data_IF_012535067496
#
_entry.id   IF_012535067496
#
_cell.length_a   1.000
_cell.length_b   1.000
_cell.length_c   1.000
_cell.angle_alpha   90.00
_cell.angle_beta   90.00
_cell.angle_gamma   90.00
#
_symmetry.space_group_name_H-M   'P 1'
#
loop_
_entity.id
_entity.type
_entity.pdbx_description
1 polymer ?
#
# COMPACT_ATOMS: atom_id res chain seq x y z
N UNK A 1 3.76 29.89 6.77
CA UNK A 1 4.44 29.36 5.74
C UNK A 1 6.14 29.14 6.87
N UNK A 2 6.61 30.04 7.07
CA UNK A 2 7.71 30.41 8.20
C UNK A 2 8.07 29.54 9.60
N UNK A 3 6.10 29.66 10.17
CA UNK A 3 6.19 28.78 11.30
C UNK A 3 5.91 27.19 10.73
N UNK A 4 5.21 27.01 10.20
CA UNK A 4 4.95 25.61 9.99
C UNK A 4 6.41 24.66 9.78
N UNK A 5 7.40 25.39 9.05
CA UNK A 5 8.90 24.57 8.51
C UNK A 5 10.08 24.88 9.87
N UNK A 6 9.40 25.96 10.82
CA UNK A 6 10.28 25.87 11.94
C UNK A 6 9.77 25.44 13.08
N UNK A 7 8.61 25.14 13.17
CA UNK A 7 8.44 24.49 14.59
C UNK A 7 7.05 23.70 14.03
N UNK A 8 6.11 22.92 13.44
CA UNK A 8 5.96 21.98 13.49
C UNK A 8 6.06 20.46 13.48
N UNK A 9 5.58 20.11 13.84
CA UNK A 9 6.04 18.24 14.26
C UNK A 9 6.02 17.75 13.26
N UNK A 10 5.02 17.74 12.20
CA UNK A 10 4.99 17.15 10.64
C UNK A 10 6.52 17.96 9.91
N UNK A 11 7.14 18.66 9.91
CA UNK A 11 8.02 19.22 9.34
C UNK A 11 9.49 19.00 10.00
N UNK A 12 9.96 17.73 9.24
CA UNK A 12 11.40 17.20 9.91
C UNK A 12 12.65 17.39 9.06
N UNK A 13 13.60 16.67 9.62
CA UNK A 13 14.45 16.86 8.64
C UNK A 13 15.10 15.52 8.20
N UNK A 14 14.94 15.14 6.51
CA UNK A 14 14.41 14.23 5.98
C UNK A 14 16.05 13.40 6.08
N UNK A 15 15.19 12.14 6.03
CA UNK A 15 15.73 10.92 5.90
C UNK A 15 16.90 10.89 4.63
N UNK A 16 18.21 11.01 4.77
CA UNK A 16 18.65 10.51 3.81
C UNK A 16 20.05 9.71 3.23
N UNK A 17 19.86 8.85 4.23
CA UNK A 17 20.88 7.91 3.99
C UNK A 17 21.13 6.56 2.45
N UNK A 18 19.83 6.64 1.28
CA UNK A 18 19.87 5.85 0.29
C UNK A 18 18.70 6.62 -0.67
N UNK A 19 18.38 6.90 -1.61
CA UNK A 19 16.97 7.54 -2.28
C UNK A 19 16.07 6.61 -1.82
N UNK A 20 15.96 5.35 -1.56
CA UNK A 20 14.74 4.43 -0.94
C UNK A 20 14.13 5.49 0.51
N UNK A 21 15.14 5.68 1.14
CA UNK A 21 15.07 6.47 2.96
C UNK A 21 13.84 7.93 2.35
N UNK A 22 14.75 8.71 1.30
CA UNK A 22 14.25 9.64 0.97
C UNK A 22 12.77 9.42 0.52
N UNK A 23 12.46 8.83 -0.58
CA UNK A 23 11.21 8.57 -0.95
C UNK A 23 10.31 8.13 0.27
N UNK A 24 10.37 7.32 1.04
CA UNK A 24 9.41 6.51 1.87
C UNK A 24 9.28 8.24 3.13
N UNK A 25 10.41 8.90 3.51
CA UNK A 25 9.83 9.65 3.99
C UNK A 25 8.76 10.96 3.61
N UNK A 26 8.86 11.37 2.53
CA UNK A 26 8.03 11.93 1.89
C UNK A 26 6.83 11.22 1.35
N UNK A 27 6.44 10.09 1.46
CA UNK A 27 5.17 9.16 1.68
C UNK A 27 4.45 9.06 2.84
N UNK A 28 5.19 9.35 3.95
CA UNK A 28 5.01 8.96 5.51
C UNK A 28 3.84 9.30 5.84
N UNK A 29 2.60 8.99 6.14
CA UNK A 29 1.45 9.48 7.00
C UNK A 29 1.55 9.30 8.59
N UNK A 30 1.37 10.45 9.28
CA UNK A 30 1.60 10.56 10.56
C UNK A 30 -0.37 10.75 11.14
N UNK A 31 -0.55 10.02 12.09
CA UNK A 31 -1.77 10.44 13.09
C UNK A 31 -1.35 11.41 13.99
N UNK A 32 -0.09 11.55 14.00
CA UNK A 32 0.53 12.62 15.30
C UNK A 32 0.40 13.80 14.50
N UNK A 33 0.18 14.65 15.87
CA UNK A 33 0.57 15.80 15.54
C UNK A 33 -0.87 17.51 15.56
N UNK A 34 -0.71 18.19 15.33
CA UNK A 34 -2.04 19.51 15.75
C UNK A 34 -2.91 18.93 14.93
N UNK A 35 -4.35 18.44 15.89
CA UNK A 35 -5.45 17.96 15.20
C UNK A 35 -5.45 16.69 15.02
N UNK A 36 -4.42 15.94 15.41
CA UNK A 36 -4.14 14.57 15.87
C UNK A 36 -4.35 13.69 16.88
N UNK A 37 -3.49 12.19 17.07
CA UNK A 37 -2.97 12.17 18.39
C UNK A 37 -2.24 11.96 18.92
N UNK A 38 -2.44 12.23 20.21
CA UNK A 38 -1.28 11.66 21.14
C UNK A 38 -0.99 9.91 21.75
N UNK A 39 0.64 9.90 21.80
CA UNK A 39 1.08 8.61 21.94
C UNK A 39 0.38 7.88 23.14
N UNK A 40 0.23 8.91 24.50
CA UNK A 40 -0.31 8.30 25.69
C UNK A 40 -2.16 8.01 25.15
N UNK A 41 -2.23 8.88 24.57
CA UNK A 41 -4.44 8.68 24.22
C UNK A 41 -4.69 7.50 22.78
N UNK A 42 -3.44 7.10 21.91
CA UNK A 42 -3.67 6.37 20.63
C UNK A 42 -3.51 4.72 22.06
N UNK A 43 -5.20 4.11 21.49
CA UNK A 43 -5.55 2.76 21.95
C UNK A 43 -5.41 2.01 20.88
N UNK A 44 -5.19 0.40 21.20
CA UNK A 44 -5.01 -0.48 20.15
C UNK A 44 -5.74 -0.41 18.83
N UNK A 45 -7.04 0.06 18.95
CA UNK A 45 -7.95 0.14 17.73
C UNK A 45 -7.33 1.02 16.40
N UNK A 46 -7.12 2.20 17.08
CA UNK A 46 -6.34 3.52 16.15
C UNK A 46 -5.08 2.91 15.34
N UNK A 47 -3.98 1.77 15.85
CA UNK A 47 -2.91 1.28 15.55
C UNK A 47 -3.50 0.09 14.57
N UNK A 48 -4.64 -0.44 15.00
CA UNK A 48 -4.66 -1.90 13.78
C UNK A 48 -4.57 -1.35 12.40
N UNK A 49 -4.71 -2.47 11.13
CA UNK A 49 -4.85 -2.03 10.20
C UNK A 49 -6.87 -2.49 9.66
N UNK A 50 -6.83 -1.90 9.63
CA UNK A 50 -8.52 -1.31 8.48
C UNK A 50 -8.64 -2.04 7.62
N UNK A 51 -9.91 -2.56 7.10
CA UNK A 51 -10.39 -3.45 5.90
C UNK A 51 -9.72 -1.51 4.41
N UNK A 52 -10.27 -0.66 5.06
CA UNK A 52 -10.05 0.73 4.31
C UNK A 52 -8.82 1.04 4.23
N UNK A 53 -7.28 0.25 4.55
CA UNK A 53 -6.11 0.60 4.23
C UNK A 53 -6.11 0.15 3.03
N UNK A 54 -6.60 -0.85 2.53
CA UNK A 54 -6.19 -1.36 1.01
C UNK A 54 -6.08 -1.13 -0.07
N UNK A 55 -5.13 -0.84 -0.36
CA UNK A 55 -4.55 -0.14 -1.65
C UNK A 55 -4.12 1.34 -1.30
N UNK A 56 -4.07 1.62 -0.41
CA UNK A 56 -4.31 2.77 0.34
C UNK A 56 -3.44 3.69 1.27
N UNK A 57 -3.36 2.89 2.44
CA UNK A 57 -2.05 3.07 3.40
C UNK A 57 -1.11 1.11 3.39
N UNK A 58 -0.29 0.91 3.41
CA UNK A 58 0.39 0.17 3.99
C UNK A 58 0.71 -0.97 4.98
N UNK A 59 -0.01 -2.04 5.04
CA UNK A 59 -0.36 -2.63 6.32
C UNK A 59 1.06 -3.43 7.01
N UNK A 60 2.25 -3.31 6.26
CA UNK A 60 3.55 -3.33 6.84
C UNK A 60 4.14 -2.83 6.92
N UNK A 61 4.34 -1.72 6.37
CA UNK A 61 5.65 -0.74 6.66
C UNK A 61 4.90 0.22 7.41
N UNK A 62 5.48 -0.03 8.79
CA UNK A 62 5.63 1.04 9.98
C UNK A 62 6.44 0.93 11.44
N UNK A 63 6.52 1.96 12.06
CA UNK A 63 8.28 2.12 12.53
C UNK A 63 7.38 0.82 13.92
N UNK A 64 9.03 0.11 14.86
CA UNK A 64 8.35 -0.46 15.18
C UNK A 64 8.94 -0.02 16.67
N UNK A 65 7.96 -0.62 18.10
CA UNK A 65 8.14 0.64 19.23
C UNK A 65 6.52 1.31 19.21
N UNK A 66 7.15 2.64 19.93
CA UNK A 66 5.85 3.46 20.80
C UNK A 66 4.99 4.08 19.86
N UNK A 67 5.39 4.42 18.69
CA UNK A 67 4.72 5.05 16.93
C UNK A 67 4.14 3.71 16.17
N UNK A 68 4.32 2.30 16.82
CA UNK A 68 3.60 1.33 15.55
C UNK A 68 2.29 1.64 15.48
N UNK A 69 1.53 1.81 14.42
CA UNK A 69 0.37 1.94 13.29
C UNK A 69 -0.04 3.40 13.76
N UNK A 70 0.69 4.45 14.22
CA UNK A 70 0.27 5.73 14.34
C UNK A 70 0.94 6.40 13.20
N UNK A 71 2.18 6.04 12.83
CA UNK A 71 3.17 6.09 11.95
C UNK A 71 3.15 5.64 10.53
N UNK A 72 2.23 5.65 9.26
CA UNK A 72 1.97 4.71 8.03
C UNK A 72 3.03 5.00 7.10
N UNK A 73 2.98 4.55 5.72
CA UNK A 73 3.41 5.10 4.50
C UNK A 73 1.99 4.75 3.34
N UNK A 74 2.54 5.43 2.59
CA UNK A 74 1.18 5.58 1.56
C UNK A 74 1.78 4.16 0.61
N UNK A 75 0.54 3.29 0.30
CA UNK A 75 0.88 2.37 -0.54
C UNK A 75 1.32 3.22 -2.08
N UNK A 76 1.74 2.09 -2.64
CA UNK A 76 2.49 1.89 -4.03
C UNK A 76 1.78 2.82 -5.23
N UNK A 77 0.35 2.77 -5.64
CA UNK A 77 -0.95 3.34 -6.05
C UNK A 77 -1.76 3.99 -5.56
N UNK A 78 -0.66 4.56 -4.10
CA UNK A 78 -2.19 5.45 -3.62
C UNK A 78 -1.89 6.63 -3.71
N UNK A 79 -2.79 7.75 -4.06
CA UNK A 79 -2.67 8.97 -4.08
C UNK A 79 -4.10 9.80 -3.30
N UNK A 80 -3.64 11.46 -2.99
CA UNK A 80 -4.75 12.09 -2.57
C UNK A 80 -5.76 13.14 -3.15
N UNK A 81 -6.78 12.80 -3.14
CA UNK A 81 -7.60 13.86 -4.29
C UNK A 81 -7.58 15.40 -3.69
N UNK A 82 -8.44 15.80 -4.38
CA UNK A 82 -8.42 17.25 -3.87
C UNK A 82 -8.93 17.60 -2.31
N UNK A 83 -9.40 16.55 -1.75
CA UNK A 83 -10.33 16.88 -0.77
C UNK A 83 -8.88 16.20 0.64
N UNK A 84 -8.10 15.64 -0.12
CA UNK A 84 -7.24 15.17 0.97
C UNK A 84 -7.59 13.70 1.48
N UNK A 85 -8.00 13.09 1.02
CA UNK A 85 -8.72 11.54 1.19
C UNK A 85 -7.77 10.97 0.27
N UNK A 86 -7.65 9.72 0.57
CA UNK A 86 -6.55 8.51 -0.27
C UNK A 86 -7.27 7.56 -0.88
N UNK A 87 -6.94 7.61 -2.16
CA UNK A 87 -7.49 7.14 -3.48
C UNK A 87 -6.56 5.85 -4.26
N UNK A 88 -7.03 4.70 -4.15
CA UNK A 88 -6.84 3.91 -5.18
C UNK A 88 -7.26 3.44 -6.62
N UNK A 89 -6.16 3.11 -7.22
CA UNK A 89 -6.76 3.06 -8.78
C UNK A 89 -7.53 1.18 -9.08
N UNK A 90 -8.09 1.60 -9.81
CA UNK A 90 -9.25 -0.28 -10.08
C UNK A 90 -9.20 0.10 -11.81
N UNK A 91 -9.27 -0.82 -12.08
CA UNK A 91 -9.90 -1.23 -13.65
C UNK A 91 -11.18 -1.92 -13.48
N UNK A 92 -12.08 -0.84 -14.49
CA UNK A 92 -12.73 -0.82 -14.61
C UNK A 92 -14.07 -2.40 -15.25
N UNK A 93 -14.52 -3.30 -15.05
CA UNK A 93 -15.17 -3.98 -15.57
C UNK A 93 -16.51 -3.63 -15.93
N UNK A 94 -16.42 -3.57 -17.43
CA UNK A 94 -17.84 -4.24 -18.01
C UNK A 94 -18.98 -4.92 -18.36
N UNK A 95 -19.86 -4.88 -17.43
CA UNK A 95 -20.33 -5.71 -17.20
C UNK A 95 -21.22 -6.44 -17.99
N UNK A 96 -21.77 -5.81 -19.00
CA UNK A 96 -22.59 -6.15 -20.25
C UNK A 96 -21.73 -6.77 -21.39
N UNK A 97 -20.59 -6.62 -21.54
CA UNK A 97 -20.01 -7.27 -22.09
C UNK A 97 -18.84 -8.37 -21.40
N UNK A 98 -18.92 -8.28 -20.14
CA UNK A 98 -18.15 -9.38 -19.43
C UNK A 98 -16.48 -9.13 -19.28
N UNK A 99 -16.17 -7.74 -19.92
CA UNK A 99 -14.99 -8.00 -20.14
C UNK A 99 -14.50 -6.47 -19.01
N UNK A 100 -13.09 -6.83 -18.73
CA UNK A 100 -12.35 -6.06 -17.99
C UNK A 100 -11.74 -4.83 -18.78
N UNK A 101 -11.87 -3.45 -18.88
CA UNK A 101 -11.37 -2.78 -19.64
C UNK A 101 -9.89 -2.15 -19.13
N UNK A 102 -9.39 -1.06 -19.64
CA UNK A 102 -7.93 -0.29 -19.66
C UNK A 102 -8.32 0.74 -18.89
N UNK A 103 -9.87 1.50 -19.15
CA UNK A 103 -9.87 2.38 -17.91
C UNK A 103 -9.96 2.30 -16.35
N UNK A 104 -9.26 2.94 -15.93
CA UNK A 104 -8.35 3.45 -14.31
C UNK A 104 -9.46 4.20 -14.20
N UNK A 105 -10.19 3.72 -12.84
CA UNK A 105 -11.03 4.70 -11.64
C UNK A 105 -10.28 4.70 -10.76
N UNK A 106 -10.25 5.42 -10.05
CA UNK A 106 -9.93 5.93 -8.80
C UNK A 106 -10.83 6.07 -7.47
N UNK A 107 -10.86 5.45 -6.19
CA UNK A 107 -11.93 5.39 -5.82
C UNK A 107 -11.55 5.57 -4.05
N UNK A 108 -11.94 6.09 -3.51
CA UNK A 108 -11.91 6.65 -2.13
C UNK A 108 -12.36 5.12 -1.43
N UNK A 109 -12.08 5.02 -0.22
CA UNK A 109 -12.75 3.77 0.85
C UNK A 109 -14.56 3.95 0.88
N UNK A 110 -14.99 4.97 1.10
CA UNK A 110 -16.04 5.02 1.15
C UNK A 110 -17.05 4.64 -0.73
N UNK A 111 -16.22 4.92 -1.38
CA UNK A 111 -16.90 4.84 -3.04
C UNK A 111 -16.72 3.63 -3.26
N UNK A 112 -15.49 2.89 -2.77
CA UNK A 112 -15.29 1.18 -2.70
C UNK A 112 -16.25 0.19 -2.24
N UNK A 113 -16.94 0.88 -0.81
CA UNK A 113 -17.71 0.04 -0.50
C UNK A 113 -18.91 -0.27 -0.97
N UNK A 114 -19.10 0.46 -1.72
CA UNK A 114 -20.44 -0.02 -2.58
C UNK A 114 -20.22 -0.85 -3.93
N UNK A 115 -18.90 -1.33 -4.06
CA UNK A 115 -18.67 -2.10 -5.30
C UNK A 115 -17.98 -3.32 -4.93
N UNK A 116 -18.14 -4.67 -5.94
CA UNK A 116 -17.31 -5.50 -5.78
C UNK A 116 -16.47 -5.84 -6.96
N UNK A 117 -15.11 -5.73 -5.85
CA UNK A 117 -13.48 -5.71 -6.43
C UNK A 117 -13.06 -7.37 -6.67
N UNK A 118 -12.42 -7.45 -7.90
CA UNK A 118 -11.94 -8.89 -7.71
C UNK A 118 -10.22 -8.45 -7.89
N UNK A 119 -9.88 -9.64 -7.68
CA UNK A 119 -8.22 -9.68 -7.14
C UNK A 119 -7.37 -9.46 -8.16
N UNK A 120 -5.85 -8.59 -8.35
CA UNK A 120 -5.35 -8.98 -9.66
C UNK A 120 -4.88 -9.70 -10.33
N UNK A 121 -4.96 -10.80 -9.63
CA UNK A 121 -4.37 -12.72 -9.97
C UNK A 121 -5.44 -13.09 -10.75
N UNK A 122 -6.50 -12.20 -10.76
CA UNK A 122 -7.48 -13.21 -11.07
C UNK A 122 -6.97 -13.28 -12.59
N UNK A 123 -7.85 -14.86 -13.27
CA UNK A 123 -7.29 -15.13 -14.58
C UNK A 123 -8.61 -14.61 -15.63
N UNK A 124 -7.86 -14.10 -16.80
CA UNK A 124 -8.44 -13.33 -17.66
C UNK A 124 -8.13 -14.12 -19.07
N UNK A 125 -9.46 -14.17 -19.90
CA UNK A 125 -9.69 -15.04 -20.97
C UNK A 125 -8.73 -13.98 -22.41
N UNK A 126 -8.80 -14.92 -23.44
CA UNK A 126 -8.04 -13.66 -24.40
C UNK A 126 -8.72 -12.36 -25.15
N UNK A 127 -9.97 -12.38 -24.76
CA UNK A 127 -10.88 -11.48 -25.27
C UNK A 127 -10.99 -10.60 -23.31
N UNK A 128 -9.93 -10.65 -22.77
CA UNK A 128 -10.57 -9.69 -21.29
C UNK A 128 -11.29 -9.87 -20.41
N UNK A 129 -12.07 -10.89 -20.54
CA UNK A 129 -13.24 -11.56 -19.93
C UNK A 129 -12.34 -11.93 -18.65
N UNK A 130 -13.39 -12.76 -17.35
CA UNK A 130 -12.93 -13.84 -16.26
C UNK A 130 -12.82 -15.16 -17.31
N UNK A 131 -11.71 -15.62 -16.38
CA UNK A 131 -11.62 -17.23 -17.69
C UNK A 131 -12.36 -18.52 -16.33
N UNK A 132 -13.03 -17.73 -15.53
CA UNK A 132 -13.76 -18.44 -14.73
C UNK A 132 -14.90 -17.96 -14.25
N UNK A 133 -15.99 -18.88 -13.91
CA UNK A 133 -17.61 -18.17 -13.69
C UNK A 133 -17.73 -18.17 -12.17
N UNK A 134 -16.71 -18.31 -11.56
CA UNK A 134 -16.85 -17.33 -9.98
C UNK A 134 -15.18 -16.96 -9.83
N UNK A 135 -14.99 -15.71 -9.01
CA UNK A 135 -13.81 -15.33 -9.08
C UNK A 135 -13.85 -15.15 -7.65
N UNK A 136 -12.72 -14.84 -6.70
CA UNK A 136 -12.41 -13.84 -5.37
C UNK A 136 -11.95 -12.64 -5.71
N UNK A 137 -13.06 -11.78 -4.48
CA UNK A 137 -13.20 -10.53 -4.61
C UNK A 137 -13.58 -10.02 -3.58
N UNK A 138 -13.91 -8.52 -3.04
CA UNK A 138 -13.45 -8.12 -1.33
C UNK A 138 -14.96 -7.11 -1.87
N UNK A 139 -15.82 -7.21 -0.63
CA UNK A 139 -16.88 -6.24 -0.91
C UNK A 139 -16.87 -6.41 0.59
N UNK A 140 -17.30 -4.49 1.34
CA UNK A 140 -17.16 -4.20 2.46
C UNK A 140 -16.29 -5.42 3.77
N UNK A 141 -14.80 -4.94 2.92
CA UNK A 141 -14.04 -5.63 4.08
C UNK A 141 -14.05 -7.32 3.82
N UNK A 142 -14.67 -7.93 3.38
CA UNK A 142 -15.13 -9.56 3.38
C UNK A 142 -14.30 -9.63 1.94
N UNK A 143 -13.66 -11.19 2.07
CA UNK A 143 -13.00 -11.29 0.78
C UNK A 143 -14.13 -13.04 0.94
N UNK A 144 -14.76 -12.78 -0.28
CA UNK A 144 -15.66 -14.13 -0.94
C UNK A 144 -15.66 -14.43 -2.80
N UNK A 145 -16.29 -15.58 -2.72
CA UNK A 145 -16.26 -15.71 -4.34
C UNK A 145 -17.43 -15.16 -4.57
N UNK A 146 -17.79 -14.00 -5.43
CA UNK A 146 -18.61 -13.86 -6.44
C UNK A 146 -18.31 -14.18 -8.00
N UNK A 147 -19.88 -14.39 -8.42
CA UNK A 147 -20.40 -14.98 -9.66
C UNK A 147 -19.81 -13.78 -10.96
N UNK A 148 -18.49 -13.99 -11.65
CA UNK A 148 -17.85 -12.89 -12.74
C UNK A 148 -18.92 -11.87 -13.58
N UNK A 149 -19.90 -11.80 -13.25
CA UNK A 149 -20.99 -10.59 -13.57
C UNK A 149 -21.39 -10.10 -12.91
N UNK A 150 -21.12 -10.18 -11.92
CA UNK A 150 -21.60 -9.16 -10.56
C UNK A 150 -20.46 -7.73 -10.22
N UNK A 151 -19.11 -8.50 -10.77
CA UNK A 151 -17.69 -7.79 -10.76
C UNK A 151 -17.77 -6.22 -11.15
N UNK A 152 -17.48 -5.49 -10.52
CA UNK A 152 -17.42 -3.94 -10.94
C UNK A 152 -15.85 -3.62 -11.05
N UNK A 153 -15.07 -3.69 -10.47
CA UNK A 153 -13.63 -3.37 -10.53
C UNK A 153 -12.75 -4.30 -10.35
N UNK A 154 -11.79 -4.22 -10.80
CA UNK A 154 -11.08 -5.24 -11.14
C UNK A 154 -9.19 -4.80 -9.81
N UNK A 155 -8.68 -4.98 -8.88
CA UNK A 155 -6.97 -4.42 -9.02
C UNK A 155 -6.11 -4.57 -9.99
N UNK A 156 -5.32 -3.49 -10.10
CA UNK A 156 -4.62 -2.96 -10.89
C UNK A 156 -3.31 -3.93 -10.65
N UNK A 157 -2.81 -4.06 -9.82
CA UNK A 157 -1.78 -4.93 -9.36
C UNK A 157 -1.71 -5.54 -8.00
N UNK A 158 -0.97 -6.71 -7.27
CA UNK A 158 -0.97 -7.32 -6.29
C UNK A 158 0.06 -5.89 -5.33
N UNK A 159 0.91 -5.36 -6.01
CA UNK A 159 2.00 -4.60 -5.41
C UNK A 159 1.20 -3.12 -4.93
N UNK A 160 -0.36 -2.67 -5.46
CA UNK A 160 -0.59 -1.51 -4.81
C UNK A 160 -1.40 -1.67 -3.60
N UNK A 161 -1.24 -2.84 -2.52
CA UNK A 161 -1.19 -3.26 -1.07
C UNK A 161 -0.42 -2.95 -0.36
N UNK A 162 0.75 -2.88 -0.88
CA UNK A 162 2.00 -2.51 -0.39
C UNK A 162 3.07 -1.08 -0.54
N UNK A 163 3.29 -0.74 0.36
CA UNK A 163 4.67 0.58 0.33
C UNK A 163 5.55 0.49 -1.02
N UNK A 164 6.22 1.61 -0.97
CA UNK A 164 7.65 1.04 -2.24
C UNK A 164 8.36 -0.02 -1.82
N UNK A 165 8.92 0.24 -0.20
CA UNK A 165 10.38 -0.13 0.58
C UNK A 165 9.70 -1.39 0.38
N UNK A 166 8.69 -1.97 0.95
CA UNK A 166 8.16 -3.06 1.04
C UNK A 166 7.91 -3.96 -0.14
N UNK A 167 8.00 -3.16 -1.42
CA UNK A 167 7.15 -3.75 -3.02
C UNK A 167 8.68 -4.29 -3.05
N UNK A 168 10.14 -3.46 -2.53
CA UNK A 168 11.36 -3.85 -3.25
C UNK A 168 11.65 -5.41 -2.37
N UNK A 169 11.18 -6.01 -1.23
CA UNK A 169 11.67 -7.04 -0.44
C UNK A 169 11.10 -8.07 -1.70
N UNK A 170 12.25 -9.04 -1.76
CA UNK A 170 11.94 -10.08 -3.29
C UNK A 170 11.10 -11.69 -2.12
N UNK A 171 10.77 -12.13 -2.98
CA UNK A 171 9.50 -13.08 -2.47
C UNK A 171 9.36 -12.87 -0.94
N UNK A 172 9.04 -11.27 -1.38
CA UNK A 172 7.83 -10.96 -0.05
C UNK A 172 5.96 -11.75 0.33
N UNK A 173 5.78 -12.63 -0.69
CA UNK A 173 4.54 -13.38 -0.57
C UNK A 173 5.32 -14.65 0.37
N UNK A 174 6.15 -15.15 0.56
CA UNK A 174 7.02 -16.19 1.13
C UNK A 174 7.23 -15.93 2.81
N UNK A 175 7.18 -14.51 2.81
CA UNK A 175 7.84 -13.55 4.58
C UNK A 175 6.39 -13.83 5.44
N UNK A 176 6.35 -13.85 6.43
CA UNK A 176 5.62 -13.74 7.45
C UNK A 176 6.01 -12.23 7.56
N UNK A 177 4.71 -11.95 8.02
CA UNK A 177 4.42 -9.82 7.95
C UNK A 177 5.51 -9.63 9.23
N UNK A 178 5.67 -10.23 10.11
CA UNK A 178 6.48 -9.46 11.27
C UNK A 178 8.05 -9.30 10.56
N UNK A 179 8.45 -10.05 9.77
CA UNK A 179 9.89 -10.20 9.18
C UNK A 179 9.65 -9.35 8.11
N UNK A 180 8.69 -8.97 7.56
CA UNK A 180 8.90 -8.08 6.35
C UNK A 180 8.44 -6.95 6.79
N UNK A 181 7.86 -6.64 7.81
CA UNK A 181 8.12 -4.99 8.34
C UNK A 181 9.40 -4.43 8.92
N UNK A 182 9.94 -5.78 9.51
CA UNK A 182 11.57 -5.46 9.81
C UNK A 182 12.00 -5.48 8.92
N UNK A 183 12.58 -6.02 7.70
CA UNK A 183 13.21 -5.88 6.68
C UNK A 183 12.48 -4.62 5.80
N UNK A 184 11.58 -4.12 5.29
CA UNK A 184 11.17 -2.89 5.14
C UNK A 184 11.67 -1.80 5.82
N UNK A 185 11.85 -1.83 6.95
CA UNK A 185 12.28 -0.89 7.94
C UNK A 185 14.07 -0.60 8.00
N UNK A 186 14.38 -1.93 7.68
CA UNK A 186 15.77 -2.36 7.25
C UNK A 186 16.55 -1.97 5.94
N UNK A 187 15.84 -1.48 5.04
CA UNK A 187 16.00 -1.27 3.46
C UNK A 187 16.04 -0.27 4.07
N UNK A 188 15.84 1.19 4.25
CA UNK A 188 15.63 2.65 4.29
C UNK A 188 16.86 2.78 5.51
N UNK A 189 17.90 2.27 6.66
CA UNK A 189 18.68 2.80 6.52
C UNK A 189 20.13 2.07 5.78
N UNK A 190 19.43 1.31 4.65
CA UNK A 190 21.30 0.48 4.05
C UNK A 190 21.61 2.25 3.46
N UNK A 191 23.05 2.21 3.52
CA UNK A 191 23.96 2.66 3.77
C UNK A 191 24.91 2.30 2.08
N UNK A 192 24.88 3.31 1.40
CA UNK A 192 25.36 2.97 -0.16
C UNK A 192 27.04 3.08 0.14
N UNK A 193 27.90 1.92 -0.37
CA UNK A 193 29.04 1.38 -0.06
C UNK A 193 29.90 2.74 -1.90
N UNK A 194 30.98 3.14 -1.02
CA UNK A 194 32.24 3.91 -1.94
C UNK A 194 32.42 2.40 -3.34
N UNK A 195 32.85 1.13 -2.55
CA UNK A 195 32.80 0.39 -4.06
C UNK A 195 32.21 -0.84 -3.62
N UNK A 196 30.55 -1.04 -4.16
CA UNK A 196 30.08 -1.70 -4.31
C UNK A 196 30.31 -3.41 -4.25
N UNK A 197 30.07 -3.87 -3.43
CA UNK A 197 30.24 -5.30 -3.53
C UNK A 197 28.81 -6.51 -3.13
N UNK A 198 28.43 -7.19 -3.84
CA UNK A 198 27.62 -8.47 -4.18
C UNK A 198 27.69 -8.49 -2.34
N UNK A 199 26.45 -9.24 -1.93
CA UNK A 199 26.67 -9.59 -0.66
C UNK A 199 26.77 -11.25 -0.46
N UNK A 200 27.35 -11.74 0.53
CA UNK A 200 27.69 -12.93 0.60
C UNK A 200 26.88 -13.99 0.68
N UNK A 201 25.29 -13.51 0.96
CA UNK A 201 24.17 -14.59 1.21
C UNK A 201 23.33 -13.66 0.59
N UNK A 202 22.44 -14.24 -0.19
CA UNK A 202 21.43 -13.78 -1.01
C UNK A 202 20.33 -14.33 -1.44
N UNK A 203 19.42 -13.64 -2.59
CA UNK A 203 18.57 -14.49 -3.36
C UNK A 203 18.35 -14.90 -4.71
N UNK A 204 19.54 -14.51 -5.33
CA UNK A 204 20.01 -14.84 -6.55
C UNK A 204 19.00 -13.59 -7.81
N UNK A 205 18.39 -12.57 -6.74
CA UNK A 205 17.25 -11.42 -7.77
C UNK A 205 18.75 -10.22 -7.67
N UNK A 206 19.73 -10.42 -7.19
CA UNK A 206 20.48 -9.47 -7.09
C UNK A 206 21.29 -9.12 -8.03
N UNK A 207 21.36 -10.13 -8.73
CA UNK A 207 22.09 -9.97 -10.11
C UNK A 207 21.46 -10.11 -11.29
N UNK A 208 19.82 -9.51 -11.18
CA UNK A 208 19.05 -9.32 -12.29
C UNK A 208 18.99 -7.91 -12.43
#
# INVERSE_FOLDING_TARGET
IKEFFGSSQLSQFMDQHNPLSELSHKRRLSALGPGGLTRDRAGYEVRDVHYTHYGRMCPIETPEGPNIGLINNLSSYGHLNKYGFIQTPYRKVDREAGVVTNEIVWLTADEEDEFIVAQANSKLNEKGGFAEPIVMGRHQGNNQEFPSDQVDYMDVSPKQVVAVATACIPFLENDDSNRALMGANMQRQAVPLIDPKAPYVGTGMEYQ
#
